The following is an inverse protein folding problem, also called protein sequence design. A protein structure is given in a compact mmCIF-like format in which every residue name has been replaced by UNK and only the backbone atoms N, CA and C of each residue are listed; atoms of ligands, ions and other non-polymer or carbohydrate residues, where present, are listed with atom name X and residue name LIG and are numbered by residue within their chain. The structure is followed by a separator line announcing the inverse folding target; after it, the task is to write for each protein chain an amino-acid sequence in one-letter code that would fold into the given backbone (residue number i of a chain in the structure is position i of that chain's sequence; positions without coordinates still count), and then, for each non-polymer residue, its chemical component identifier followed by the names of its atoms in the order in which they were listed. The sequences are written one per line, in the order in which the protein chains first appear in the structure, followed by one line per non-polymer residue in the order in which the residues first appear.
data_IF_457899594360
#
_entry.id   IF_457899594360
#
_cell.length_a   1.000
_cell.length_b   1.000
_cell.length_c   1.000
_cell.angle_alpha   90.00
_cell.angle_beta   90.00
_cell.angle_gamma   90.00
#
_symmetry.space_group_name_H-M   'P 1'
#
loop_
_entity.id
_entity.type
_entity.pdbx_description
1 polymer ?
#
# COMPACT_ATOMS: atom_id res chain seq x y z
N UNK A 1 17.42 12.71 9.95
CA UNK A 1 16.99 11.83 11.17
C UNK A 1 16.91 10.96 10.68
N UNK A 2 17.43 9.47 10.75
CA UNK A 2 16.45 8.54 10.08
C UNK A 2 15.95 7.58 10.74
N UNK A 3 14.77 8.54 11.10
CA UNK A 3 13.27 8.03 11.66
C UNK A 3 13.60 7.93 13.68
N UNK A 4 12.33 7.12 13.76
CA UNK A 4 12.03 6.96 15.07
C UNK A 4 12.89 5.42 15.16
N UNK A 5 13.44 5.00 16.45
CA UNK A 5 13.60 3.50 16.56
C UNK A 5 13.27 2.28 16.14
N UNK A 6 13.39 1.66 15.52
CA UNK A 6 12.64 0.08 15.53
C UNK A 6 11.79 -0.13 16.71
N UNK A 7 10.84 -0.75 16.10
CA UNK A 7 9.33 -0.90 17.37
C UNK A 7 9.31 -2.76 17.28
N UNK A 8 9.29 -3.03 18.87
CA UNK A 8 8.97 -4.61 18.63
C UNK A 8 7.41 -4.54 18.72
N UNK A 9 6.53 -5.07 18.28
CA UNK A 9 5.17 -5.19 18.27
C UNK A 9 4.85 -5.89 19.87
N UNK A 10 3.85 -5.32 20.65
CA UNK A 10 3.40 -5.27 21.41
C UNK A 10 2.09 -6.75 21.66
N UNK A 11 1.68 -6.44 20.71
CA UNK A 11 0.16 -7.39 20.30
C UNK A 11 0.45 -8.36 18.90
N UNK A 12 -0.17 -9.12 18.45
CA UNK A 12 0.16 -9.42 17.13
C UNK A 12 -0.99 -11.25 17.20
N UNK A 13 -1.79 -11.05 16.17
CA UNK A 13 -2.14 -12.03 15.90
C UNK A 13 -3.12 -12.54 14.58
N UNK A 14 -3.56 -13.83 14.24
CA UNK A 14 -4.71 -13.75 13.06
C UNK A 14 -5.93 -14.05 13.17
N UNK A 15 -6.05 -12.99 12.14
CA UNK A 15 -7.93 -12.95 12.32
C UNK A 15 -8.39 -13.46 11.05
N UNK A 16 -9.34 -14.28 11.18
CA UNK A 16 -10.24 -14.98 10.08
C UNK A 16 -11.12 -13.85 9.38
N UNK A 17 -11.13 -13.46 8.33
CA UNK A 17 -11.62 -12.70 7.39
C UNK A 17 -12.34 -13.37 6.16
N UNK A 18 -13.05 -15.03 6.75
CA UNK A 18 -13.15 -15.32 5.59
C UNK A 18 -13.33 -16.29 4.79
N UNK A 19 -13.72 -17.19 3.62
CA UNK A 19 -13.34 -17.56 2.55
C UNK A 19 -12.09 -18.54 3.04
N UNK A 20 -11.45 -19.31 3.41
CA UNK A 20 -10.29 -20.13 4.10
C UNK A 20 -9.43 -18.78 4.35
N UNK A 21 -9.54 -17.53 4.14
CA UNK A 21 -7.98 -16.59 4.38
C UNK A 21 -7.97 -16.14 5.57
N UNK A 22 -6.75 -16.20 6.52
CA UNK A 22 -6.24 -15.30 7.85
C UNK A 22 -5.39 -14.70 7.46
N UNK A 23 -5.64 -13.57 8.14
CA UNK A 23 -4.75 -12.40 7.61
C UNK A 23 -4.16 -12.12 8.94
N UNK A 24 -2.60 -11.87 9.37
CA UNK A 24 -1.94 -11.63 9.79
C UNK A 24 -1.63 -9.99 10.39
N UNK A 25 -1.76 -9.98 11.81
CA UNK A 25 -1.73 -8.28 12.19
C UNK A 25 -0.54 -8.38 13.13
N UNK A 26 -0.32 -7.16 13.04
CA UNK A 26 0.66 -6.48 14.91
C UNK A 26 0.41 -5.76 14.90
N UNK A 27 0.23 -4.82 16.72
CA UNK A 27 -0.10 -3.92 16.77
C UNK A 27 1.41 -3.17 17.67
N UNK A 28 1.89 -2.62 17.56
CA UNK A 28 3.91 -1.50 18.04
C UNK A 28 3.19 -0.25 18.41
N UNK A 29 4.17 0.89 19.50
CA UNK A 29 4.08 1.73 19.52
C UNK A 29 3.41 1.84 20.76
N UNK A 30 2.49 2.85 21.40
CA UNK A 30 1.36 3.18 22.37
C UNK A 30 0.54 2.55 22.30
N UNK A 31 0.12 1.77 23.17
CA UNK A 31 -1.40 1.28 23.24
C UNK A 31 -2.75 2.19 23.49
N UNK A 32 -2.37 3.55 24.02
CA UNK A 32 -3.20 4.56 23.93
C UNK A 32 -2.97 5.61 22.99
N UNK A 33 -2.25 5.52 22.55
CA UNK A 33 -1.52 6.47 21.36
C UNK A 33 -2.81 6.62 19.83
N UNK A 34 -2.58 7.40 19.25
CA UNK A 34 -3.24 7.74 18.08
C UNK A 34 -3.54 6.66 17.53
N UNK A 35 -4.62 6.00 16.63
CA UNK A 35 -4.72 4.89 16.09
C UNK A 35 -4.49 5.57 14.17
N UNK A 36 -3.24 4.56 14.14
CA UNK A 36 -2.44 4.18 12.43
C UNK A 36 -2.29 3.00 11.88
N UNK A 37 -3.29 2.72 11.16
CA UNK A 37 -2.84 1.74 10.05
C UNK A 37 -2.07 2.38 8.92
N UNK A 38 -1.18 0.89 8.80
CA UNK A 38 -0.66 0.58 7.99
C UNK A 38 -0.37 -0.24 6.25
N UNK A 39 -0.61 0.31 5.23
CA UNK A 39 -1.40 -0.41 4.23
C UNK A 39 0.30 -0.60 3.54
N UNK A 40 0.70 -2.03 3.10
CA UNK A 40 2.09 -1.97 2.83
C UNK A 40 1.77 -2.20 1.17
N UNK A 41 2.77 -2.11 -0.07
CA UNK A 41 2.63 -1.85 -1.68
C UNK A 41 2.69 -3.44 -2.03
N UNK A 42 3.28 -3.33 -3.14
CA UNK A 42 3.17 -4.65 -4.00
C UNK A 42 2.30 -4.63 -5.00
N UNK A 43 0.92 -5.18 -5.08
CA UNK A 43 0.66 -6.12 -3.59
C UNK A 43 1.30 -7.30 -3.18
N UNK A 44 1.52 -7.87 -2.33
CA UNK A 44 2.31 -8.99 -1.76
C UNK A 44 3.65 -8.74 -1.12
N UNK A 45 3.81 -7.50 -0.98
CA UNK A 45 4.94 -7.10 -0.68
C UNK A 45 5.59 -7.74 1.19
N UNK A 46 3.93 -7.90 1.59
CA UNK A 46 4.19 -7.65 3.29
C UNK A 46 3.95 -6.61 3.90
N UNK A 47 4.31 -6.96 5.35
CA UNK A 47 4.60 -6.01 6.98
C UNK A 47 6.15 -5.57 6.76
N UNK A 48 6.10 -4.36 6.52
CA UNK A 48 7.94 -4.17 6.74
C UNK A 48 8.06 -3.36 8.31
N UNK A 49 8.95 -4.10 9.19
CA UNK A 49 9.19 -2.97 10.43
C UNK A 49 9.88 -1.41 10.23
N UNK A 50 10.53 -1.51 9.18
CA UNK A 50 11.23 -0.11 8.73
C UNK A 50 10.08 1.16 8.81
N UNK A 51 8.98 0.63 7.92
CA UNK A 51 8.18 1.71 8.08
C UNK A 51 7.36 2.19 9.37
N UNK A 52 7.39 1.75 10.35
CA UNK A 52 7.08 1.93 11.67
C UNK A 52 7.61 2.66 12.58
N UNK A 53 9.33 3.18 11.78
CA UNK A 53 10.01 4.01 12.25
C UNK A 53 9.80 5.79 11.83
N UNK A 54 8.58 5.42 11.00
CA UNK A 54 8.17 7.19 10.81
C UNK A 54 7.21 7.84 11.39
N UNK A 55 7.10 6.76 12.41
CA UNK A 55 6.04 7.40 13.56
C UNK A 55 6.46 7.00 14.88
N UNK A 56 6.29 8.49 15.41
CA UNK A 56 6.49 9.04 16.85
C UNK A 56 6.09 7.26 17.94
N UNK A 57 6.74 6.85 18.43
CA UNK A 57 6.07 5.23 19.20
C UNK A 57 5.71 5.60 20.28
N UNK A 58 5.44 7.24 21.09
CA UNK A 58 4.92 7.60 22.06
C UNK A 58 4.01 8.24 22.07
N UNK A 59 3.05 8.78 20.42
CA UNK A 59 1.75 9.31 20.04
C UNK A 59 1.27 8.41 19.48
N UNK A 60 1.80 7.23 18.87
CA UNK A 60 0.74 6.55 17.82
C UNK A 60 0.68 5.15 18.19
N UNK A 61 -0.50 4.61 17.99
CA UNK A 61 -0.86 3.16 18.17
C UNK A 61 -0.78 2.39 17.01
N UNK A 62 0.21 2.33 16.44
CA UNK A 62 0.30 1.85 14.96
C UNK A 62 -0.12 0.12 14.71
N UNK A 63 -0.74 -0.21 13.48
CA UNK A 63 -1.42 -1.43 13.25
C UNK A 63 -0.49 -1.78 11.60
N UNK A 64 -0.15 -3.00 11.64
CA UNK A 64 0.48 -3.46 10.52
C UNK A 64 -0.49 -4.89 10.19
N UNK A 65 -0.64 -5.08 9.15
CA UNK A 65 -0.96 -6.38 8.87
C UNK A 65 -0.27 -6.98 7.54
N UNK A 66 -0.25 -8.22 6.97
CA UNK A 66 0.13 -8.47 6.40
C UNK A 66 -0.94 -9.25 4.92
N UNK A 67 -1.18 -8.56 3.94
CA UNK A 67 -2.84 -8.73 3.56
C UNK A 67 -3.32 -10.18 3.14
N UNK A 68 -3.99 -10.24 2.17
CA UNK A 68 -4.35 -11.75 2.41
C UNK A 68 -3.06 -12.46 0.92
N UNK A 69 -3.21 -13.60 1.65
CA UNK A 69 -2.09 -14.54 0.69
C UNK A 69 -0.65 -13.78 0.50
N UNK A 70 -0.07 -13.06 2.09
CA UNK A 70 1.24 -12.50 1.82
C UNK A 70 1.52 -12.45 2.89
N UNK A 71 2.98 -12.59 3.25
CA UNK A 71 4.07 -12.81 4.65
C UNK A 71 3.51 -13.33 5.19
N UNK A 72 2.70 -13.64 6.69
CA UNK A 72 2.69 -14.18 7.52
C UNK A 72 0.78 -14.57 7.50
N UNK A 73 0.16 -14.13 6.45
CA UNK A 73 -1.10 -14.36 6.54
C UNK A 73 -1.27 -15.73 5.39
N UNK A 74 -2.31 -16.49 5.51
CA UNK A 74 -2.69 -17.68 5.09
C UNK A 74 -3.90 -17.61 4.17
N UNK A 75 -4.17 -18.49 3.15
CA UNK A 75 -3.10 -19.36 2.46
C UNK A 75 -1.91 -18.26 1.90
N UNK A 76 -0.71 -19.33 1.37
CA UNK A 76 0.18 -18.13 0.93
C UNK A 76 -0.02 -18.53 -0.59
N UNK A 77 -0.26 -17.21 -1.46
CA UNK A 77 0.20 -17.49 -2.69
C UNK A 77 1.28 -17.79 -3.17
N UNK A 78 2.58 -17.69 -2.74
CA UNK A 78 3.72 -18.82 -3.28
C UNK A 78 3.11 -20.37 -3.23
N UNK A 79 1.98 -21.10 -2.95
CA UNK A 79 1.60 -22.60 -3.37
C UNK A 79 0.72 -21.70 -4.95
N UNK A 80 1.04 -22.83 -5.73
CA UNK A 80 0.58 -22.65 -7.12
C UNK A 80 -0.83 -22.99 -6.86
N UNK A 81 -1.45 -23.98 -5.90
CA UNK A 81 -2.83 -24.21 -5.87
C UNK A 81 -3.61 -23.40 -5.05
N UNK A 82 -2.86 -22.18 -4.17
CA UNK A 82 -3.35 -21.12 -3.70
C UNK A 82 -4.61 -20.35 -4.24
N UNK A 83 -5.96 -20.24 -4.38
CA UNK A 83 -7.01 -19.96 -5.05
C UNK A 83 -6.70 -18.00 -4.81
N UNK A 84 -6.85 -17.09 -5.56
CA UNK A 84 -6.86 -15.97 -5.53
C UNK A 84 -7.80 -15.34 -6.04
N UNK A 85 -9.20 -15.88 -6.30
CA UNK A 85 -10.34 -15.36 -6.76
C UNK A 85 -11.34 -14.41 -5.51
N UNK A 86 -10.56 -14.27 -4.39
CA UNK A 86 -11.27 -13.96 -3.27
C UNK A 86 -9.94 -12.49 -2.82
N UNK A 87 -8.90 -12.53 -3.67
CA UNK A 87 -7.98 -11.47 -3.76
C UNK A 87 -8.29 -10.60 -4.34
N UNK A 88 -9.14 -9.48 -3.75
CA UNK A 88 -9.59 -8.50 -5.04
C UNK A 88 -9.60 -6.73 -4.02
N UNK A 89 -9.66 -5.67 -4.52
CA UNK A 89 -9.58 -4.59 -3.89
C UNK A 89 -10.94 -4.60 -2.85
N UNK A 90 -12.00 -5.13 -3.31
CA UNK A 90 -13.09 -5.15 -2.39
C UNK A 90 -13.15 -6.29 -0.93
N UNK A 91 -12.11 -7.02 -1.20
CA UNK A 91 -12.23 -8.16 -0.15
C UNK A 91 -11.03 -7.46 0.78
N UNK A 92 -9.87 -7.07 0.36
CA UNK A 92 -9.14 -6.02 1.17
C UNK A 92 -9.47 -4.59 1.87
N UNK A 93 -10.41 -3.96 1.20
CA UNK A 93 -11.33 -2.99 1.98
C UNK A 93 -12.16 -3.49 3.22
N UNK A 94 -12.90 -4.76 3.18
CA UNK A 94 -13.53 -5.92 3.87
C UNK A 94 -12.41 -6.20 4.97
N UNK A 95 -11.24 -6.84 4.72
CA UNK A 95 -10.56 -6.96 5.54
C UNK A 95 -9.80 -5.65 6.48
N UNK A 96 -9.49 -4.81 5.99
CA UNK A 96 -9.32 -3.64 6.57
C UNK A 96 -10.03 -3.34 7.63
N UNK A 97 -11.45 -3.17 7.49
CA UNK A 97 -12.50 -2.52 8.73
C UNK A 97 -13.16 -3.95 9.57
N UNK A 98 -12.62 -4.95 8.74
CA UNK A 98 -12.73 -6.33 10.18
C UNK A 98 -11.80 -6.43 10.89
N UNK A 99 -10.88 -5.97 10.74
CA UNK A 99 -9.46 -5.44 11.61
C UNK A 99 -9.40 -4.49 12.15
N UNK A 100 -10.22 -3.37 11.85
CA UNK A 100 -10.79 -2.35 12.64
C UNK A 100 -11.48 -2.81 13.75
N UNK A 101 -12.41 -3.37 13.70
CA UNK A 101 -13.52 -3.68 14.86
C UNK A 101 -13.15 -5.01 15.53
N UNK A 102 -12.37 -6.00 14.88
CA UNK A 102 -11.26 -6.63 15.96
C UNK A 102 -10.69 -6.29 17.13
N UNK A 103 -10.02 -4.64 16.66
CA UNK A 103 -9.01 -3.80 17.62
C UNK A 103 -9.66 -2.92 18.25
N UNK A 104 -11.05 -3.05 18.34
CA UNK A 104 -11.69 -1.77 18.69
C UNK A 104 -11.44 -0.38 18.54
N UNK A 105 -11.16 0.05 17.17
CA UNK A 105 -10.62 1.35 16.64
C UNK A 105 -11.69 2.21 16.13
N UNK A 106 -11.95 3.17 16.86
CA UNK A 106 -13.26 3.84 16.06
C UNK A 106 -12.83 4.57 14.97
N UNK A 107 -11.85 5.22 14.94
CA UNK A 107 -11.33 5.63 13.60
C UNK A 107 -9.82 5.56 13.75
N UNK A 108 -9.21 5.63 12.47
CA UNK A 108 -7.56 6.09 12.87
C UNK A 108 -6.98 6.80 11.38
N UNK A 109 -5.35 6.79 11.56
CA UNK A 109 -5.22 7.35 10.01
C UNK A 109 -4.64 6.41 9.32
N UNK A 110 -4.23 6.60 8.06
CA UNK A 110 -4.26 5.67 7.17
C UNK A 110 -3.25 6.38 6.39
N UNK A 111 -2.12 5.09 6.74
CA UNK A 111 -0.80 5.41 5.92
C UNK A 111 -0.58 4.26 4.75
N UNK A 112 -0.04 4.86 3.42
CA UNK A 112 0.22 3.74 2.58
C UNK A 112 0.69 3.79 1.45
N UNK A 113 1.46 3.48 0.97
CA UNK A 113 2.74 3.41 -0.35
C UNK A 113 2.49 2.48 -1.41
N UNK A 114 2.64 3.24 -2.61
CA UNK A 114 2.68 2.25 -3.98
C UNK A 114 1.19 1.62 -4.07
N UNK A 115 0.79 0.34 -4.00
CA UNK A 115 -0.45 -0.15 -3.82
C UNK A 115 -0.69 -0.52 -2.70
N UNK A 116 -0.61 0.31 -1.59
CA UNK A 116 -0.80 0.48 -0.29
C UNK A 116 -1.61 1.88 -0.55
N UNK A 117 -1.58 2.63 -1.58
CA UNK A 117 -2.09 4.55 -1.80
C UNK A 117 -3.98 3.98 -2.50
N UNK A 118 -3.31 2.96 -3.61
CA UNK A 118 -5.00 2.38 -4.02
C UNK A 118 -5.81 1.82 -2.85
N UNK A 119 -5.37 1.07 -2.17
CA UNK A 119 -6.07 0.22 -1.20
C UNK A 119 -6.50 1.15 0.35
N UNK A 120 -5.45 2.06 0.23
CA UNK A 120 -6.05 2.82 1.59
C UNK A 120 -7.22 4.41 1.23
N UNK A 121 -6.75 4.72 -0.31
CA UNK A 121 -8.43 6.02 -0.73
C UNK A 121 -8.69 5.36 -1.33
N UNK A 122 -9.60 3.77 -1.63
CA UNK A 122 -10.45 3.14 -2.03
C UNK A 122 -11.06 2.88 -0.32
N UNK A 123 -10.84 2.02 0.88
CA UNK A 123 -10.79 2.59 1.79
C UNK A 123 -11.59 3.40 2.61
N UNK A 124 -10.97 4.76 2.15
CA UNK A 124 -11.22 5.98 2.86
C UNK A 124 -12.51 6.20 2.01
N UNK A 125 -12.90 6.53 0.83
CA UNK A 125 -13.75 6.57 0.04
C UNK A 125 -15.22 6.00 0.57
N UNK A 126 -14.67 4.30 0.92
CA UNK A 126 -15.93 3.72 1.37
C UNK A 126 -16.25 3.99 2.36
N UNK A 127 -15.65 3.94 3.73
CA UNK A 127 -15.53 4.55 5.29
C UNK A 127 -15.20 5.69 5.35
N UNK A 128 -14.76 6.76 4.91
CA UNK A 128 -14.84 7.60 5.19
C UNK A 128 -15.04 8.64 6.89
N UNK A 129 -15.80 7.65 7.82
CA UNK A 129 -16.03 8.18 8.86
C UNK A 129 -15.40 7.60 9.79
N UNK A 130 -14.53 6.57 9.33
CA UNK A 130 -13.88 6.07 10.13
C UNK A 130 -11.98 6.36 9.88
N UNK A 131 -11.69 7.39 8.60
CA UNK A 131 -10.30 8.07 8.32
C UNK A 131 -10.33 9.47 8.86
N UNK A 132 -9.46 9.91 9.72
CA UNK A 132 -9.08 10.39 10.23
C UNK A 132 -8.27 11.57 9.65
N UNK A 133 -6.81 11.22 8.90
CA UNK A 133 -5.89 11.57 8.06
C UNK A 133 -5.84 10.58 7.39
N UNK A 134 -5.15 11.09 6.15
CA UNK A 134 -4.12 10.41 5.26
C UNK A 134 -3.02 10.89 5.18
N UNK A 135 -1.90 9.80 4.74
CA UNK A 135 -0.33 9.95 3.89
C UNK A 135 0.06 8.68 3.44
N UNK A 136 0.36 9.63 2.54
CA UNK A 136 0.39 8.44 1.49
C UNK A 136 2.01 8.71 0.27
N UNK A 137 2.64 7.44 0.46
CA UNK A 137 3.78 8.04 -0.87
C UNK A 137 3.93 7.14 -1.95
N UNK A 138 4.49 7.71 -2.97
CA UNK A 138 4.76 7.09 -4.49
C UNK A 138 2.92 6.64 -4.76
N UNK A 139 2.40 7.90 -4.90
CA UNK A 139 0.85 7.47 -5.00
C UNK A 139 0.24 7.24 -6.54
N UNK A 140 -0.17 6.16 -6.90
CA UNK A 140 -1.15 5.55 -7.90
C UNK A 140 -2.14 5.33 -7.37
N UNK A 141 -3.03 5.00 -8.18
CA UNK A 141 -4.33 5.30 -8.46
C UNK A 141 -5.18 3.93 -9.04
N UNK A 142 -4.20 3.04 -9.49
CA UNK A 142 -4.27 1.71 -10.57
C UNK A 142 -5.40 1.48 -11.92
N UNK A 143 -5.31 2.89 -12.41
CA UNK A 143 -5.70 2.99 -13.78
C UNK A 143 -5.41 1.82 -14.65
N UNK A 144 -6.25 1.50 -15.86
CA UNK A 144 -5.41 0.60 -17.08
C UNK A 144 -4.36 1.71 -17.66
N UNK A 145 -4.12 3.01 -17.59
CA UNK A 145 -2.94 3.92 -18.12
C UNK A 145 -1.96 3.40 -17.37
N UNK A 146 -1.73 3.66 -15.64
CA UNK A 146 -0.97 3.34 -14.97
C UNK A 146 -0.22 1.59 -15.22
N UNK A 147 -1.29 0.67 -15.16
CA UNK A 147 -0.59 -0.20 -16.15
C UNK A 147 0.00 -0.74 -17.12
N UNK A 148 -0.42 0.07 -18.12
CA UNK A 148 -0.01 0.01 -19.26
C UNK A 148 1.56 0.50 -19.65
N UNK A 149 1.90 1.76 -18.79
CA UNK A 149 2.88 2.41 -18.21
C UNK A 149 3.99 1.25 -17.76
N UNK A 150 3.77 0.81 -16.71
CA UNK A 150 4.62 0.16 -16.15
C UNK A 150 5.09 -1.24 -17.07
N UNK A 151 4.02 -2.05 -17.29
CA UNK A 151 4.18 -3.13 -18.25
C UNK A 151 4.51 -2.65 -19.87
N UNK A 152 4.41 -1.76 -20.50
CA UNK A 152 4.73 -1.51 -21.78
C UNK A 152 5.46 -0.07 -22.15
N UNK A 153 5.10 1.12 -21.59
CA UNK A 153 5.76 2.59 -21.91
C UNK A 153 7.11 2.35 -21.40
N UNK A 154 7.31 2.27 -20.34
CA UNK A 154 8.68 1.77 -19.59
C UNK A 154 9.60 1.12 -20.52
N UNK A 155 9.18 0.55 -21.03
CA UNK A 155 10.29 0.27 -22.17
C UNK A 155 10.86 0.86 -23.35
N UNK A 156 11.01 1.73 -23.35
CA UNK A 156 11.05 3.10 -23.65
C UNK A 156 12.11 3.63 -22.45
N UNK A 157 12.51 3.44 -21.44
CA UNK A 157 13.45 3.65 -20.69
C UNK A 157 14.03 2.88 -20.50
N UNK A 158 13.89 1.58 -20.58
CA UNK A 158 14.43 0.75 -20.05
C UNK A 158 14.77 -0.63 -21.00
N UNK A 159 15.25 -0.55 -22.00
CA UNK A 159 14.64 -1.02 -23.83
C UNK A 159 15.25 -2.33 -23.47
N UNK A 160 16.16 -2.64 -23.14
CA UNK A 160 17.07 -4.17 -22.83
C UNK A 160 16.46 -5.07 -21.37
N UNK A 161 16.10 -4.09 -20.61
CA UNK A 161 15.40 -4.75 -19.28
C UNK A 161 14.05 -5.96 -19.64
N UNK A 162 13.14 -4.68 -20.59
CA UNK A 162 11.68 -4.21 -21.05
C UNK A 162 12.27 -5.89 -22.24
N UNK A 163 13.09 -5.94 -23.04
CA UNK A 163 13.53 -7.11 -23.92
C UNK A 163 13.36 -8.40 -23.12
N UNK A 164 14.30 -8.28 -22.17
CA UNK A 164 14.12 -9.85 -21.09
C UNK A 164 12.93 -10.08 -20.84
N UNK A 165 12.12 -9.29 -20.23
CA UNK A 165 10.72 -9.17 -19.29
C UNK A 165 9.91 -9.76 -20.71
N UNK A 166 9.63 -9.26 -21.86
CA UNK A 166 8.29 -9.37 -23.04
C UNK A 166 8.90 -10.75 -23.07
N UNK A 167 10.24 -11.03 -23.05
CA UNK A 167 10.69 -11.95 -24.21
C UNK A 167 9.97 -13.25 -23.73
N UNK A 168 9.67 -13.72 -22.21
CA UNK A 168 9.03 -14.76 -22.20
C UNK A 168 7.67 -14.76 -22.17
N UNK A 169 6.55 -13.92 -22.46
CA UNK A 169 5.52 -13.90 -23.39
C UNK A 169 5.26 -14.03 -24.29
N UNK A 170 4.29 -15.17 -25.06
CA UNK A 170 4.59 -15.64 -26.47
C UNK A 170 4.01 -14.34 -27.59
N UNK A 171 4.74 -14.53 -28.57
CA UNK A 171 4.56 -12.90 -29.65
C UNK A 171 3.09 -12.99 -29.69
N UNK A 172 1.91 -14.00 -30.10
CA UNK A 172 0.67 -13.38 -30.22
C UNK A 172 0.07 -12.73 -29.29
N UNK A 173 0.68 -12.47 -28.10
CA UNK A 173 0.18 -11.76 -26.88
C UNK A 173 1.02 -10.78 -26.29
N UNK A 174 1.97 -10.39 -27.13
CA UNK A 174 2.61 -9.18 -26.70
C UNK A 174 1.96 -7.83 -26.82
N UNK A 175 0.98 -7.99 -27.76
CA UNK A 175 -0.02 -6.29 -27.95
C UNK A 175 -1.23 -6.34 -26.70
N UNK A 176 -1.38 -7.82 -26.21
CA UNK A 176 -2.17 -7.40 -25.25
C UNK A 176 -2.14 -7.50 -23.75
N UNK A 177 -2.64 -7.98 -22.80
CA UNK A 177 -2.63 -7.44 -21.39
C UNK A 177 -1.29 -8.57 -20.91
N UNK A 178 0.01 -7.67 -20.99
CA UNK A 178 1.02 -8.36 -20.01
C UNK A 178 0.97 -9.02 -18.69
N UNK A 179 0.64 -8.26 -18.40
CA UNK A 179 0.11 -8.86 -16.49
C UNK A 179 -0.75 -10.00 -16.85
N UNK A 180 -1.62 -10.42 -17.14
CA UNK A 180 -2.66 -10.90 -17.69
C UNK A 180 -1.85 -12.45 -18.33
N UNK A 181 -0.85 -12.02 -19.10
CA UNK A 181 0.14 -13.44 -19.80
C UNK A 181 1.20 -13.41 -18.79
N UNK A 182 1.51 -13.18 -17.53
CA UNK A 182 2.67 -13.58 -17.03
C UNK A 182 1.52 -14.47 -15.53
N UNK A 183 0.36 -13.80 -15.52
CA UNK A 183 -0.20 -14.44 -14.63
C UNK A 183 -0.43 -16.08 -15.06
N UNK A 184 -0.93 -16.00 -16.46
CA UNK A 184 -1.06 -17.59 -17.02
C UNK A 184 0.55 -18.20 -17.04
N UNK A 185 1.45 -17.38 -17.00
CA UNK A 185 2.90 -18.32 -17.08
C UNK A 185 3.06 -18.84 -15.58
N UNK A 186 2.71 -17.83 -15.14
CA UNK A 186 2.63 -18.00 -13.49
C UNK A 186 1.69 -19.48 -12.52
N UNK A 187 0.67 -19.48 -13.43
CA UNK A 187 -0.05 -20.97 -13.74
C UNK A 187 0.12 -21.80 -14.03
N UNK A 188 1.01 -21.95 -15.32
CA UNK A 188 1.54 -23.00 -15.73
C UNK A 188 2.12 -24.60 -14.67
N UNK A 189 1.72 -25.67 -15.64
CA UNK A 189 2.06 -26.96 -15.19
C UNK A 189 2.90 -27.22 -14.64
N UNK A 190 4.36 -26.84 -15.75
CA UNK A 190 5.64 -26.91 -15.61
C UNK A 190 6.58 -25.43 -13.77
N UNK A 191 6.91 -26.15 -13.33
CA UNK A 191 7.56 -25.48 -12.14
C UNK A 191 8.56 -24.76 -12.29
N UNK A 192 9.52 -25.02 -13.69
CA UNK A 192 10.74 -24.28 -14.13
C UNK A 192 10.18 -22.99 -15.04
N UNK A 193 9.12 -23.09 -15.70
CA UNK A 193 8.63 -21.70 -16.14
C UNK A 193 8.22 -20.87 -15.51
N UNK A 194 7.43 -21.20 -14.17
CA UNK A 194 6.43 -20.87 -13.09
C UNK A 194 7.51 -19.94 -12.71
N UNK A 195 8.92 -20.39 -11.73
CA UNK A 195 10.31 -19.81 -11.78
C UNK A 195 10.75 -18.91 -12.56
N UNK A 196 11.07 -18.95 -13.66
CA UNK A 196 11.43 -18.26 -14.64
C UNK A 196 10.49 -16.88 -14.98
N UNK A 197 9.23 -16.98 -14.79
CA UNK A 197 8.27 -15.92 -15.08
C UNK A 197 8.44 -14.66 -13.56
N UNK A 198 8.32 -15.77 -12.70
CA UNK A 198 8.54 -14.97 -11.28
C UNK A 198 10.02 -14.13 -11.26
N UNK A 199 11.01 -15.09 -11.78
CA UNK A 199 12.31 -13.80 -11.86
C UNK A 199 12.13 -13.12 -12.70
N UNK A 200 11.63 -13.07 -13.62
CA UNK A 200 11.62 -12.30 -14.75
C UNK A 200 10.50 -10.81 -14.72
N UNK A 201 9.83 -11.66 -13.57
CA UNK A 201 8.72 -10.26 -13.18
C UNK A 201 9.69 -9.04 -11.70
N UNK A 202 9.97 -9.89 -11.41
CA UNK A 202 10.74 -9.30 -10.18
C UNK A 202 12.22 -8.58 -10.69
N UNK A 203 13.03 -9.08 -11.19
CA UNK A 203 14.05 -8.23 -12.10
C UNK A 203 13.69 -6.65 -12.87
N UNK A 204 12.26 -7.28 -13.49
CA UNK A 204 11.92 -5.82 -14.02
C UNK A 204 11.10 -4.90 -12.99
N UNK A 205 10.65 -5.47 -11.58
CA UNK A 205 9.92 -4.57 -10.90
C UNK A 205 11.02 -4.09 -10.44
N UNK A 206 12.68 -4.63 -9.82
CA UNK A 206 13.67 -4.01 -9.08
C UNK A 206 14.32 -3.03 -10.34
N UNK A 207 14.09 -3.12 -11.39
CA UNK A 207 14.46 -2.22 -12.42
C UNK A 207 13.94 -0.56 -12.63
N UNK A 208 12.83 -0.83 -12.63
CA UNK A 208 12.20 0.68 -12.39
C UNK A 208 11.74 1.56 -10.96
N UNK A 209 11.51 0.49 -10.13
CA UNK A 209 11.68 0.87 -8.50
C UNK A 209 12.92 1.29 -7.96
N UNK A 210 14.00 1.30 -8.79
CA UNK A 210 15.53 1.29 -8.50
C UNK A 210 15.96 2.73 -9.17
N UNK A 211 15.43 3.58 -9.40
CA UNK A 211 15.70 4.84 -10.34
C UNK A 211 16.49 5.71 -9.34
N UNK A 212 16.74 5.83 -8.16
CA UNK A 212 17.02 6.92 -7.37
C UNK A 212 18.56 6.76 -6.86
N UNK A 213 19.82 7.63 -6.89
CA UNK A 213 21.06 7.41 -7.38
C UNK A 213 21.25 6.76 -5.70
N UNK A 214 21.87 5.44 -5.53
CA UNK A 214 22.25 4.81 -4.27
C UNK A 214 21.54 3.41 -3.69
N UNK A 215 20.47 3.43 -4.82
CA UNK A 215 19.16 2.38 -4.75
C UNK A 215 20.24 0.90 -4.38
N UNK A 216 19.82 0.06 -3.85
CA UNK A 216 20.33 -1.38 -4.07
C UNK A 216 18.72 -2.47 -4.45
N UNK A 217 19.02 -3.64 -5.51
CA UNK A 217 18.35 -4.11 -5.14
C UNK A 217 17.56 -5.30 -4.36
N UNK A 218 16.01 -4.66 -4.32
CA UNK A 218 15.67 -5.49 -3.15
C UNK A 218 16.18 -7.06 -3.15
N UNK A 219 16.71 -7.31 -1.45
CA UNK A 219 17.39 -8.43 -1.38
C UNK A 219 16.45 -9.92 -1.13
N UNK A 220 15.01 -9.26 -0.77
CA UNK A 220 13.93 -10.54 -0.78
C UNK A 220 13.64 -10.92 -2.40
N UNK A 221 13.86 -10.28 -3.40
CA UNK A 221 13.76 -11.01 -4.44
C UNK A 221 14.89 -12.01 -5.08
N UNK A 222 15.61 -12.63 -4.02
CA UNK A 222 16.71 -13.80 -3.93
C UNK A 222 15.88 -14.67 -3.36
N UNK A 223 14.72 -14.78 -2.82
CA UNK A 223 14.21 -16.07 -2.31
C UNK A 223 12.84 -16.63 -2.92
N UNK A 224 13.28 -17.31 -3.74
CA UNK A 224 12.17 -18.19 -4.85
C UNK A 224 10.46 -17.97 -4.07
N UNK A 225 10.73 -18.20 -2.84
CA UNK A 225 9.34 -17.77 -2.67
C UNK A 225 8.73 -16.48 -2.33
N UNK A 226 9.17 -15.88 -1.61
CA UNK A 226 8.99 -14.07 -1.90
C UNK A 226 8.24 -13.49 -3.28
N UNK A 227 9.65 -14.31 -4.66
CA UNK A 227 9.38 -14.36 -5.57
C UNK A 227 8.07 -14.46 -6.52
N UNK A 228 7.71 -15.84 -6.02
CA UNK A 228 6.41 -16.35 -6.49
C UNK A 228 5.66 -15.64 -5.90
N UNK A 229 5.24 -15.77 -4.55
CA UNK A 229 4.46 -14.54 -3.53
C UNK A 229 3.84 -13.46 -4.63
N UNK A 230 4.79 -12.64 -4.84
CA UNK A 230 4.89 -10.92 -5.28
C UNK A 230 4.41 -11.46 -6.74
N UNK A 231 5.24 -12.01 -7.51
CA UNK A 231 4.89 -12.13 -8.58
C UNK A 231 3.27 -12.45 -9.06
N UNK A 232 3.34 -13.60 -8.44
CA UNK A 232 1.08 -14.11 -8.58
C UNK A 232 0.42 -13.30 -8.11
N UNK A 233 0.78 -12.22 -6.91
CA UNK A 233 -0.13 -11.27 -6.45
C UNK A 233 -0.28 -9.77 -7.40
N UNK A 234 0.98 -9.71 -7.63
CA UNK A 234 0.81 -8.08 -9.10
C UNK A 234 0.62 -8.37 -10.10
N UNK A 235 0.72 -9.62 -11.05
CA UNK A 235 -0.29 -9.54 -11.74
C UNK A 235 -1.57 -9.95 -11.85
N UNK A 236 -1.66 -10.83 -10.54
CA UNK A 236 -3.72 -11.35 -10.57
C UNK A 236 -4.26 -9.84 -10.28
N UNK A 237 -3.65 -8.64 -9.57
CA UNK A 237 -4.04 -7.57 -9.42
C UNK A 237 -4.00 -6.61 -10.49
N UNK A 238 -2.93 -6.69 -11.14
CA UNK A 238 -3.06 -5.73 -12.31
C UNK A 238 -3.60 -6.21 -13.85
N UNK A 239 -3.55 -7.80 -13.87
CA UNK A 239 -4.52 -8.33 -15.14
C UNK A 239 -5.92 -8.45 -15.24
N UNK A 240 -6.19 -7.77 -13.99
CA UNK A 240 -7.77 -7.20 -13.36
C UNK A 240 -7.75 -5.76 -13.15
N UNK A 241 -6.69 -4.55 -13.44
CA UNK A 241 -6.96 -3.40 -13.68
C UNK A 241 -7.60 -3.08 -11.93
N UNK A 242 -6.67 -3.94 -10.76
CA UNK A 242 -6.94 -3.93 -9.34
C UNK A 242 -8.37 -3.75 -8.93
N UNK A 243 -9.02 -4.60 -10.05
CA UNK A 243 -10.31 -5.36 -9.77
C UNK A 243 -11.36 -3.60 -9.11
N UNK A 244 -10.66 -2.92 -9.99
CA UNK A 244 -11.70 -1.21 -9.86
C UNK A 244 -11.83 -0.53 -11.32
N UNK A 245 -12.80 -0.21 -11.29
CA UNK A 245 -13.22 0.60 -12.65
C UNK A 245 -12.08 1.66 -12.75
N UNK A 246 -12.37 1.79 -14.30
CA UNK A 246 -10.92 3.07 -14.70
C UNK A 246 -10.95 4.59 -14.11
N UNK A 247 -10.06 5.13 -13.77
CA UNK A 247 -10.59 6.27 -12.84
C UNK A 247 -11.21 6.40 -11.31
N UNK A 248 -11.39 4.97 -10.60
CA UNK A 248 -12.53 4.95 -9.59
C UNK A 248 -12.18 5.93 -8.93
N UNK A 249 -11.10 6.08 -8.09
CA UNK A 249 -10.69 6.92 -7.34
C UNK A 249 -10.52 8.54 -7.78
N UNK A 250 -10.00 8.94 -9.12
CA UNK A 250 -10.54 10.05 -9.02
C UNK A 250 -11.73 10.90 -9.43
N UNK A 251 -12.91 9.86 -10.07
CA UNK A 251 -13.71 9.90 -10.36
C UNK A 251 -14.79 10.05 -8.66
N UNK A 252 -14.47 9.35 -7.72
CA UNK A 252 -15.13 9.66 -6.08
C UNK A 252 -14.24 10.07 -5.37
N UNK A 253 -13.08 11.22 -5.94
CA UNK A 253 -12.33 12.15 -4.72
C UNK A 253 -13.44 13.08 -3.78
N UNK A 254 -14.59 13.27 -4.33
CA UNK A 254 -15.07 14.34 -3.23
C UNK A 254 -15.77 13.43 -1.75
N UNK A 255 -15.79 12.25 -2.02
CA UNK A 255 -15.75 11.68 -0.39
C UNK A 255 -14.75 11.74 0.54
N UNK A 256 -13.76 12.34 -0.26
CA UNK A 256 -12.67 12.01 0.87
C UNK A 256 -12.57 13.97 1.52
N UNK A 257 -13.49 14.60 1.45
CA UNK A 257 -13.74 16.01 1.77
C UNK A 257 -13.56 16.35 2.77
N UNK A 258 -12.71 16.94 3.31
CA UNK A 258 -12.80 17.42 5.17
C UNK A 258 -11.91 15.87 5.87
N UNK A 259 -11.01 15.06 4.82
CA UNK A 259 -9.84 14.31 5.49
C UNK A 259 -8.84 15.40 4.97
N UNK A 260 -7.95 15.81 6.12
CA UNK A 260 -6.66 16.09 5.52
C UNK A 260 -6.06 14.97 5.40
N UNK A 261 -4.83 15.16 4.61
CA UNK A 261 -3.87 14.25 4.03
C UNK A 261 -2.49 14.53 3.20
N UNK A 262 -1.72 14.37 3.85
CA UNK A 262 -0.04 14.78 2.64
C UNK A 262 0.20 13.53 1.88
N UNK A 263 -0.20 13.88 0.16
CA UNK A 263 0.54 13.13 -0.86
C UNK A 263 2.65 13.48 -1.11
N UNK A 264 3.13 12.49 -0.61
CA UNK A 264 5.10 12.81 -0.56
C UNK A 264 4.94 11.72 -1.92
N UNK A 265 5.30 12.38 -3.14
CA UNK A 265 6.28 11.71 -4.48
C UNK A 265 7.20 12.18 -4.64
N UNK A 266 8.04 11.34 -5.50
CA UNK A 266 9.76 11.09 -5.91
C UNK A 266 9.12 12.31 -7.69
N UNK A 267 9.86 12.74 -7.92
CA UNK A 267 10.15 13.31 -8.99
C UNK A 267 11.01 12.37 -9.76
N UNK A 268 11.50 11.78 -9.54
CA UNK A 268 12.33 10.71 -10.09
C UNK A 268 11.37 9.60 -10.12
N UNK A 269 10.20 9.18 -9.63
CA UNK A 269 9.12 7.96 -9.93
C UNK A 269 9.05 7.33 -11.21
N UNK A 270 9.69 6.96 -11.72
CA UNK A 270 9.31 6.40 -12.95
C UNK A 270 8.17 5.02 -12.94
N UNK A 271 8.21 4.50 -11.90
CA UNK A 271 7.26 3.32 -11.44
C UNK A 271 5.64 3.65 -11.38
N UNK A 272 5.80 5.06 -10.19
CA UNK A 272 4.45 5.65 -10.06
C UNK A 272 4.81 7.03 -10.48
N UNK A 273 4.57 7.68 -11.55
CA UNK A 273 4.43 9.13 -11.90
C UNK A 273 4.48 10.00 -11.33
N UNK A 274 4.96 11.36 -11.02
CA UNK A 274 3.89 11.89 -9.97
C UNK A 274 2.90 12.49 -10.22
N UNK A 275 2.22 12.36 -11.73
CA UNK A 275 1.10 12.93 -12.49
C UNK A 275 -0.49 12.79 -11.48
N UNK A 276 -0.19 11.26 -11.24
CA UNK A 276 -1.44 10.43 -10.47
C UNK A 276 -1.85 11.06 -8.76
N UNK A 277 -0.24 11.84 -8.00
CA UNK A 277 -0.52 12.52 -7.15
C UNK A 277 -1.01 13.87 -7.45
N UNK A 278 -0.66 14.73 -8.46
CA UNK A 278 -0.90 15.82 -8.89
C UNK A 278 -2.31 16.05 -9.00
N UNK A 279 -3.13 15.51 -9.87
CA UNK A 279 -4.52 14.87 -10.28
C UNK A 279 -5.38 14.88 -9.01
N UNK A 280 -4.84 14.24 -8.33
CA UNK A 280 -5.60 14.02 -6.97
C UNK A 280 -5.51 15.72 -6.12
N UNK A 281 -4.15 15.97 -5.76
CA UNK A 281 -4.06 17.10 -5.06
C UNK A 281 -4.97 18.45 -5.83
N UNK A 282 -5.06 18.38 -7.30
CA UNK A 282 -5.84 19.41 -7.61
C UNK A 282 -7.11 19.25 -7.08
N UNK A 283 -7.99 18.31 -7.01
CA UNK A 283 -9.10 17.83 -6.63
C UNK A 283 -9.62 17.64 -5.38
N UNK A 284 -8.59 17.55 -4.73
CA UNK A 284 -8.34 17.02 -3.18
C UNK A 284 -8.33 18.61 -1.97
N UNK A 285 -8.74 19.47 -2.42
CA UNK A 285 -8.59 20.60 -1.42
C UNK A 285 -7.98 20.41 0.03
N UNK A 286 -8.09 19.53 0.88
CA UNK A 286 -7.57 19.08 2.28
C UNK A 286 -6.13 18.11 1.73
N UNK A 287 -6.41 17.58 0.78
CA UNK A 287 -4.54 17.23 0.67
C UNK A 287 -3.08 18.46 0.37
N UNK A 288 -2.58 18.23 1.01
CA UNK A 288 -0.82 18.34 0.43
C UNK A 288 -0.12 17.88 -0.01
N UNK A 289 0.66 18.09 -1.61
CA UNK A 289 1.09 17.74 -2.21
C UNK A 289 2.61 18.05 -2.15
N UNK A 290 3.21 16.93 -1.85
CA UNK A 290 4.99 16.80 -1.42
C UNK A 290 5.64 16.45 -2.74
N UNK A 291 6.53 17.10 -3.35
CA UNK A 291 7.52 16.41 -4.21
C UNK A 291 8.33 16.67 -3.98
N UNK A 292 9.55 15.37 -4.32
CA UNK A 292 10.69 15.41 -3.65
C UNK A 292 11.12 15.41 -5.26
N UNK A 293 12.43 16.28 -5.45
CA UNK A 293 13.52 16.38 -6.96
C UNK A 293 14.23 15.35 -7.04
N UNK A 294 15.01 14.75 -6.03
CA UNK A 294 15.41 13.34 -6.41
C UNK A 294 15.09 12.33 -5.69
N UNK A 295 13.99 12.22 -5.23
CA UNK A 295 13.91 10.88 -4.58
C UNK A 295 12.80 10.11 -6.23
N UNK A 296 12.83 8.79 -6.07
CA UNK A 296 12.27 7.72 -7.29
C UNK A 296 11.06 7.05 -6.24
N UNK A 297 10.83 5.81 -6.83
CA UNK A 297 9.38 5.11 -5.81
C UNK A 297 9.82 4.91 -4.35
N UNK A 298 8.90 4.79 -3.19
CA UNK A 298 9.34 4.55 -2.23
C UNK A 298 9.43 5.44 -1.31
N UNK A 299 10.29 4.98 -0.17
CA UNK A 299 10.81 5.42 1.04
C UNK A 299 12.59 5.57 1.25
N UNK A 300 12.75 4.94 0.38
CA UNK A 300 14.37 4.57 0.38
C UNK A 300 14.77 6.25 0.55
N UNK A 301 14.81 7.11 -0.29
CA UNK A 301 15.13 8.74 -0.10
C UNK A 301 14.99 9.50 1.13
N UNK A 302 16.33 10.11 1.80
CA UNK A 302 16.10 10.51 3.08
C UNK A 302 15.25 12.01 3.36
N UNK A 303 15.16 12.43 2.23
CA UNK A 303 14.00 13.76 2.39
C UNK A 303 12.80 12.94 2.46
N UNK A 304 12.01 12.35 1.18
CA UNK A 304 10.90 11.43 1.57
C UNK A 304 10.81 10.71 2.77
N UNK A 305 11.42 10.52 3.28
CA UNK A 305 11.11 9.83 4.70
C UNK A 305 11.31 10.90 6.00
N UNK A 306 12.00 12.21 5.88
CA UNK A 306 11.54 13.40 6.51
C UNK A 306 10.27 13.76 6.08
N UNK A 307 9.72 14.48 5.12
CA UNK A 307 8.35 14.62 4.92
C UNK A 307 6.91 13.76 5.51
N UNK A 308 7.73 12.24 5.21
CA UNK A 308 6.60 11.36 5.90
C UNK A 308 6.62 11.47 7.31
N UNK A 309 7.71 11.88 8.38
CA UNK A 309 7.71 11.77 9.52
C UNK A 309 7.53 13.21 10.07
N UNK A 310 7.78 14.07 9.51
CA UNK A 310 7.29 15.79 9.73
C UNK A 310 5.39 15.97 9.52
N UNK A 311 5.19 14.92 8.11
CA UNK A 311 3.46 14.92 8.20
C UNK A 311 2.57 14.19 9.79
N UNK A 312 3.31 13.10 10.06
CA UNK A 312 2.92 12.32 10.78
C UNK A 312 3.12 13.10 12.43
N UNK A 313 3.79 13.73 12.33
CA UNK A 313 4.14 13.97 13.92
C UNK A 313 3.77 15.48 14.13
N UNK A 314 2.71 16.00 13.05
CA UNK A 314 2.18 17.48 12.84
C UNK A 314 0.73 16.61 13.16
N UNK A 315 0.26 15.36 12.10
CA UNK A 315 -0.83 14.87 12.66
C UNK A 315 -1.12 14.04 13.92
N UNK A 316 0.03 13.91 14.13
CA UNK A 316 -0.45 13.18 15.95
C UNK A 316 -0.72 14.63 16.93
N UNK A 317 -0.24 15.54 16.60
CA UNK A 317 -0.47 16.66 17.79
C UNK A 317 -1.98 17.42 17.87
N UNK A 318 -2.43 16.88 15.99
CA UNK A 318 -3.52 17.47 15.52
C UNK A 318 -4.98 16.63 16.43
N UNK A 319 -5.88 17.24 17.07
CA UNK A 319 -7.24 16.35 17.89
C UNK A 319 -7.73 15.66 16.26
N UNK A 320 -8.32 14.38 16.69
CA UNK A 320 -9.46 14.03 15.10
C UNK A 320 -10.42 15.15 15.26
N UNK A 321 -10.59 15.13 13.73
CA UNK A 321 -11.45 16.02 13.09
C UNK A 321 -12.60 15.95 13.30
N UNK A 322 -13.23 14.18 13.90
CA UNK A 322 -14.34 13.96 14.09
C UNK A 322 -14.64 13.70 15.38
N UNK A 323 -13.59 13.60 16.28
CA UNK A 323 -14.33 13.86 18.28
C UNK A 323 -15.04 15.27 18.57
N UNK A 324 -16.46 15.22 18.57
CA UNK A 324 -17.01 16.50 19.73
C UNK A 324 -16.12 16.76 20.76
N UNK A 325 -15.61 18.02 21.09
CA UNK A 325 -15.21 18.02 22.46
C UNK A 325 -15.92 17.47 23.52
N UNK A 326 -15.08 16.51 24.12
CA UNK A 326 -15.95 16.08 25.93
C UNK A 326 -16.64 16.98 26.13
N UNK A 327 -18.00 16.15 26.08
CA UNK A 327 -18.96 17.82 27.02
C UNK A 327 -18.38 17.21 28.49
N UNK A 328 -17.76 18.46 29.36
CA UNK A 328 -17.49 18.93 30.73
C UNK A 328 -18.78 18.63 31.05
N UNK A 329 -18.67 17.29 31.78
CA UNK A 329 -20.15 16.60 33.09
C UNK A 329 -19.69 17.70 33.67
N UNK A 330 -21.42 18.45 33.85
CA UNK A 330 -21.15 19.62 34.84
C UNK A 330 -21.85 19.04 35.93
N UNK A 331 -20.38 18.94 36.89
CA UNK A 331 -21.53 18.23 38.52
C UNK A 331 -22.34 18.82 38.43
N UNK A 332 -23.73 18.61 38.90
CA UNK A 332 -24.85 18.95 39.47
C UNK A 332 -24.13 18.99 41.49
N UNK A 333 -24.08 19.80 41.44
CA UNK A 333 -23.80 19.31 43.16
C UNK A 333 -25.38 20.11 43.42
N UNK A 334 -25.53 18.95 44.77
CA UNK A 334 -26.80 18.51 45.10
C UNK A 334 -27.09 19.76 46.02
N UNK A 335 -27.64 20.88 45.92
CA UNK A 335 -28.41 21.96 47.13
C UNK A 335 -28.93 20.85 48.02
N UNK A 336 -28.46 21.37 49.64
CA UNK A 336 -29.28 20.78 50.75
C UNK A 336 -30.39 21.81 50.95
N UNK A 337 -31.60 21.18 51.44
CA UNK A 337 -32.47 22.01 52.29
C UNK A 337 -33.34 20.60 52.90
#
# INVERSE_FOLDING_TARGET
MDGYPPLTPHRSGMLDVGDGNRIYWQVSGNPDGKPAIVLHGGPGSGSSPSVGRYFNPALYRIVQFDQRCCGLSTPDAADPATDLSTNTTAHHITDIELLRQHLDIDSWLVFGGSWGSILGLCYAQEHPEHVDQIVMVSVVTGTAREIEWVTRDMGRIFPAEWERFIALVPEDERDGNIAAAYARLLAAPDPALRERAAQAWCDWEDTHVSTHPGHSPDPRYRDPVFRMRFARLVTHNWANHSFLPDNAILDRINRLAGIPAVLVNGKLDVSGPPDAAWRLAQRWPDAELILIDEAGHGTGHTTSRKALTDALDRFAAAPSPRKPPAEKSSENSPCSQ
#
